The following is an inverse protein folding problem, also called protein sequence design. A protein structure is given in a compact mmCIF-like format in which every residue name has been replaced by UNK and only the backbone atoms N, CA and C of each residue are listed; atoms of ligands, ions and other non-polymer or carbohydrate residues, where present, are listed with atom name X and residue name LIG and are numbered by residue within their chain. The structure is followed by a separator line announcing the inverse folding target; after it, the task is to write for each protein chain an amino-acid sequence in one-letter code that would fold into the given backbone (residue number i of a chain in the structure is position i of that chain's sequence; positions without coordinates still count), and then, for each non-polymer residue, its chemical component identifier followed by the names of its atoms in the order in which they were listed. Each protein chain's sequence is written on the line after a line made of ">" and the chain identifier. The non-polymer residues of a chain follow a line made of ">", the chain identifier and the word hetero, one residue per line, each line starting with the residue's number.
data_IF_312469464465
#
_entry.id   IF_312469464465
#
_cell.length_a   1.000
_cell.length_b   1.000
_cell.length_c   1.000
_cell.angle_alpha   90.00
_cell.angle_beta   90.00
_cell.angle_gamma   90.00
#
_symmetry.space_group_name_H-M   'P 1'
#
loop_
_entity.id
_entity.type
_entity.pdbx_description
1 polymer ?
#
# COMPACT_ATOMS: atom_id res chain seq x y z
N UNK A 1 -7.28 -28.60 13.97
CA UNK A 1 -7.52 -27.24 13.89
C UNK A 1 -7.14 -27.22 12.25
N UNK A 2 -8.02 -26.46 12.00
CA UNK A 2 -8.09 -26.21 10.37
C UNK A 2 -6.99 -25.47 10.26
N UNK A 3 -5.73 -25.43 9.16
CA UNK A 3 -4.83 -24.78 9.45
C UNK A 3 -5.41 -23.27 8.07
N UNK A 4 -5.18 -22.36 8.73
CA UNK A 4 -5.55 -21.56 8.11
C UNK A 4 -4.66 -21.41 7.18
N UNK A 5 -4.78 -21.77 5.45
CA UNK A 5 -3.96 -21.32 4.60
C UNK A 5 -3.83 -19.70 4.30
N UNK A 6 -2.51 -19.42 4.03
CA UNK A 6 -2.76 -18.06 3.81
C UNK A 6 -2.93 -17.92 2.21
N UNK A 7 -3.62 -17.26 1.71
CA UNK A 7 -4.36 -16.68 0.78
C UNK A 7 -3.57 -16.92 -0.25
N UNK A 8 -3.71 -17.39 -1.27
CA UNK A 8 -3.07 -17.72 -2.69
C UNK A 8 -3.20 -16.22 -3.38
N UNK A 9 -2.13 -15.90 -3.72
CA UNK A 9 -1.98 -14.56 -4.80
C UNK A 9 -1.44 -15.03 -6.06
N UNK A 10 -2.37 -14.88 -6.89
CA UNK A 10 -2.34 -15.48 -7.75
C UNK A 10 -3.31 -14.64 -8.91
N UNK A 11 -1.42 -14.39 -10.24
CA UNK A 11 -1.37 -13.31 -10.71
C UNK A 11 -2.84 -13.53 -12.10
N UNK A 12 -3.55 -12.71 -12.56
CA UNK A 12 -4.75 -13.28 -13.08
C UNK A 12 -4.98 -12.75 -14.88
N UNK A 13 -3.57 -12.58 -15.09
CA UNK A 13 -3.04 -12.44 -16.26
C UNK A 13 -1.27 -12.39 -16.79
N UNK A 14 -1.18 -12.71 -17.93
CA UNK A 14 0.35 -13.23 -18.46
C UNK A 14 1.30 -12.17 -17.85
N UNK A 15 2.28 -12.19 -16.88
CA UNK A 15 3.39 -11.97 -16.21
C UNK A 15 3.85 -10.97 -17.19
N UNK A 16 3.92 -11.18 -18.81
CA UNK A 16 4.56 -10.48 -19.92
C UNK A 16 3.62 -9.47 -19.95
N UNK A 17 2.23 -9.06 -19.72
CA UNK A 17 1.67 -8.45 -19.82
C UNK A 17 1.48 -6.91 -19.01
N UNK A 18 2.34 -7.16 -17.49
CA UNK A 18 2.70 -5.93 -16.95
C UNK A 18 2.91 -4.61 -17.44
N UNK A 19 4.28 -4.71 -18.12
CA UNK A 19 4.87 -3.61 -18.78
C UNK A 19 3.84 -2.89 -19.16
N UNK A 20 2.85 -3.29 -20.34
CA UNK A 20 1.94 -2.88 -21.63
C UNK A 20 0.66 -2.61 -20.43
N UNK A 21 0.54 -3.00 -19.65
CA UNK A 21 -0.87 -2.71 -18.38
C UNK A 21 -0.38 -1.63 -17.99
N UNK A 22 0.55 -1.30 -17.00
CA UNK A 22 1.27 -0.04 -16.45
C UNK A 22 1.40 1.23 -17.62
N UNK A 23 1.57 0.78 -18.58
CA UNK A 23 1.91 1.72 -19.71
C UNK A 23 0.00 2.62 -19.98
N UNK A 24 -0.97 1.68 -20.07
CA UNK A 24 -2.03 2.08 -20.13
C UNK A 24 -2.45 3.03 -18.74
N UNK A 25 -2.13 2.96 -17.65
CA UNK A 25 -2.58 3.41 -16.19
C UNK A 25 -2.56 5.24 -15.99
N UNK A 26 -3.32 5.61 -16.28
CA UNK A 26 -4.06 7.01 -15.90
C UNK A 26 -2.52 7.79 -15.67
N UNK A 27 -1.88 8.87 -16.32
CA UNK A 27 -1.26 9.58 -16.07
C UNK A 27 -1.64 10.41 -14.45
N UNK A 28 -0.90 10.45 -13.28
CA UNK A 28 -0.55 10.85 -12.31
C UNK A 28 0.37 11.93 -11.99
N UNK A 29 0.15 13.10 -11.28
CA UNK A 29 1.07 13.56 -11.31
C UNK A 29 1.31 13.17 -9.51
N UNK A 30 2.27 12.46 -9.13
CA UNK A 30 2.86 11.87 -7.74
C UNK A 30 4.18 12.88 -6.95
N UNK A 31 4.38 13.79 -7.54
CA UNK A 31 5.77 14.32 -7.51
C UNK A 31 5.56 15.27 -6.17
N UNK A 32 4.63 15.79 -5.74
CA UNK A 32 4.30 16.24 -4.20
C UNK A 32 4.38 15.19 -3.16
N UNK A 33 3.53 14.11 -3.37
CA UNK A 33 3.24 12.58 -2.75
C UNK A 33 4.85 12.66 -2.37
N UNK A 34 5.77 12.09 -3.49
CA UNK A 34 6.68 11.67 -3.17
C UNK A 34 7.77 12.63 -2.61
N UNK A 35 8.00 13.98 -2.99
CA UNK A 35 8.70 14.87 -2.17
C UNK A 35 8.39 15.01 -0.50
N UNK A 36 6.89 14.75 -0.19
CA UNK A 36 6.79 14.33 1.18
C UNK A 36 7.03 13.15 1.54
N UNK A 37 7.28 12.30 0.75
CA UNK A 37 7.21 11.08 1.43
C UNK A 37 9.14 11.05 1.86
N UNK A 38 10.06 11.62 0.89
CA UNK A 38 11.14 12.14 1.09
C UNK A 38 11.53 12.63 2.26
N UNK A 39 11.04 13.63 2.65
CA UNK A 39 10.54 14.66 3.65
C UNK A 39 10.96 13.82 5.27
N UNK A 40 9.88 13.25 5.05
CA UNK A 40 9.39 12.25 6.17
C UNK A 40 10.37 10.71 6.31
N UNK A 41 11.28 10.62 5.26
CA UNK A 41 11.91 9.67 5.42
C UNK A 41 13.55 9.79 6.03
N UNK A 42 13.90 11.41 6.04
CA UNK A 42 14.88 11.81 5.85
C UNK A 42 14.67 12.20 7.14
N UNK A 43 13.59 12.31 7.91
CA UNK A 43 13.30 12.95 8.97
C UNK A 43 13.04 11.50 10.18
N UNK A 44 12.84 10.42 9.74
CA UNK A 44 12.41 9.03 10.40
C UNK A 44 11.03 9.35 10.85
N UNK A 45 9.79 10.29 10.59
CA UNK A 45 8.78 10.43 11.50
C UNK A 45 7.64 11.18 10.26
N UNK A 46 6.31 11.28 10.38
CA UNK A 46 5.86 12.19 9.27
C UNK A 46 4.92 13.04 10.66
N UNK A 47 5.06 13.91 10.22
CA UNK A 47 4.44 15.05 10.71
C UNK A 47 2.37 14.77 10.79
N UNK A 48 2.19 15.42 11.61
CA UNK A 48 0.57 15.16 12.04
C UNK A 48 0.21 15.68 10.05
N UNK A 49 0.28 17.34 9.79
CA UNK A 49 -0.16 17.36 8.82
C UNK A 49 0.24 16.87 7.16
N UNK A 50 1.47 15.94 7.16
CA UNK A 50 1.74 15.06 5.95
C UNK A 50 1.23 13.36 6.18
N UNK A 51 1.11 13.28 7.75
CA UNK A 51 0.16 12.50 7.88
C UNK A 51 -1.20 12.19 6.80
N UNK A 52 -1.73 13.25 7.81
CA UNK A 52 -3.08 13.77 7.09
C UNK A 52 -3.09 13.87 5.44
N UNK A 53 -1.99 14.18 5.28
CA UNK A 53 -2.37 14.66 3.25
C UNK A 53 -2.16 13.65 2.72
N UNK A 54 -1.41 12.35 3.24
CA UNK A 54 -1.21 10.90 2.44
C UNK A 54 -2.45 10.35 2.97
N UNK A 55 -2.67 9.97 3.97
CA UNK A 55 -4.27 9.18 4.04
C UNK A 55 -5.38 9.85 3.44
N UNK A 56 -5.69 11.06 3.36
CA UNK A 56 -6.35 11.85 1.97
C UNK A 56 -6.43 11.39 0.70
N UNK A 57 -5.11 11.29 0.46
CA UNK A 57 -4.57 11.14 -1.11
C UNK A 57 -5.01 9.39 -1.25
N UNK A 58 -5.12 8.36 -0.26
CA UNK A 58 -5.34 6.98 -0.62
C UNK A 58 -6.85 7.15 -0.32
N UNK A 59 -7.30 8.45 0.86
CA UNK A 59 -9.03 7.90 0.90
C UNK A 59 -9.53 8.84 1.67
N UNK A 60 -9.86 9.82 1.17
CA UNK A 60 -10.79 10.92 1.64
C UNK A 60 -11.11 11.25 2.15
N UNK A 61 -12.14 9.95 2.61
CA UNK A 61 -13.43 9.70 3.84
C UNK A 61 -12.99 9.44 4.71
N UNK A 62 -11.62 9.37 5.26
CA UNK A 62 -11.24 8.86 6.44
C UNK A 62 -10.54 9.90 6.81
N UNK A 63 -10.53 11.25 5.92
CA UNK A 63 -10.08 12.30 6.91
C UNK A 63 -10.16 12.77 7.93
N UNK A 64 -11.79 12.76 8.70
CA UNK A 64 -11.73 13.48 10.35
C UNK A 64 -11.65 11.92 11.03
N UNK A 65 -11.67 10.85 10.53
CA UNK A 65 -10.58 9.89 11.76
C UNK A 65 -9.15 10.03 11.95
N UNK A 66 -8.27 10.28 10.72
CA UNK A 66 -7.32 10.42 10.84
C UNK A 66 -6.59 11.94 11.55
N UNK A 67 -7.09 12.93 11.32
CA UNK A 67 -7.32 14.11 11.42
C UNK A 67 -7.51 14.09 13.40
N UNK A 68 -7.95 12.80 13.76
CA UNK A 68 -8.12 12.85 15.29
C UNK A 68 -6.93 12.57 15.66
N UNK A 69 -5.94 11.93 15.51
CA UNK A 69 -4.68 11.54 16.17
C UNK A 69 -3.84 12.87 16.23
N UNK A 70 -3.64 12.84 17.70
CA UNK A 70 -2.78 13.83 18.26
C UNK A 70 -1.49 13.88 17.23
N UNK A 71 -0.80 15.25 17.34
CA UNK A 71 0.89 14.91 16.44
C UNK A 71 1.77 14.22 17.70
N UNK A 72 1.77 14.26 18.94
CA UNK A 72 2.48 13.16 19.48
C UNK A 72 2.45 11.65 19.02
N UNK A 73 0.95 11.65 18.99
CA UNK A 73 0.73 9.89 18.93
C UNK A 73 1.11 9.83 17.25
N UNK A 74 1.02 10.77 16.10
CA UNK A 74 1.51 10.37 14.84
C UNK A 74 2.77 10.39 14.76
N UNK A 75 3.59 11.01 15.27
CA UNK A 75 4.98 11.50 15.24
C UNK A 75 5.62 9.86 16.12
N UNK A 76 5.25 9.06 17.09
CA UNK A 76 5.80 7.88 17.93
C UNK A 76 5.21 7.20 17.08
N UNK A 77 4.41 6.80 16.56
CA UNK A 77 3.44 5.66 15.75
C UNK A 77 4.44 5.72 14.48
N UNK A 78 5.00 6.15 13.69
CA UNK A 78 5.57 6.51 12.36
C UNK A 78 6.73 6.40 12.69
N UNK A 79 7.28 6.89 13.81
CA UNK A 79 8.74 7.05 14.34
C UNK A 79 8.99 5.32 14.58
N UNK A 80 8.26 4.49 14.88
CA UNK A 80 8.83 3.48 15.34
C UNK A 80 8.77 2.60 13.88
N UNK A 81 7.52 2.47 13.28
CA UNK A 81 6.96 2.14 11.81
C UNK A 81 8.54 2.26 10.78
N UNK A 82 9.10 3.74 10.95
CA UNK A 82 9.92 3.97 10.03
C UNK A 82 11.21 3.69 10.53
N UNK A 83 11.37 3.21 12.01
CA UNK A 83 12.81 3.13 12.35
C UNK A 83 13.16 1.35 12.51
N UNK A 84 12.18 0.47 12.54
CA UNK A 84 12.53 -0.84 12.69
C UNK A 84 12.39 -1.59 10.89
N UNK A 85 13.00 -2.59 10.98
CA UNK A 85 13.75 -3.72 10.07
C UNK A 85 12.85 -4.63 9.54
N UNK A 86 12.05 -4.87 10.75
CA UNK A 86 11.11 -5.74 11.20
C UNK A 86 9.61 -5.65 9.95
N UNK A 87 9.53 -6.02 9.39
CA UNK A 87 7.58 -5.85 8.74
C UNK A 87 6.66 -6.31 9.52
N UNK A 88 6.27 -6.77 10.05
CA UNK A 88 5.66 -7.00 10.70
C UNK A 88 5.30 -6.04 11.68
N UNK A 89 6.06 -5.54 12.39
CA UNK A 89 6.26 -4.60 13.85
C UNK A 89 5.81 -3.54 13.20
N UNK A 90 6.62 -2.86 11.77
CA UNK A 90 6.62 -1.90 11.15
C UNK A 90 5.30 -1.28 10.75
N UNK A 91 3.95 -2.64 10.07
CA UNK A 91 2.69 -2.72 9.75
C UNK A 91 2.00 -2.18 11.23
N UNK A 92 1.81 -3.01 12.49
CA UNK A 92 1.45 -3.20 13.33
C UNK A 92 1.49 -1.31 13.97
N UNK A 93 2.59 -0.82 14.38
CA UNK A 93 2.47 0.38 14.91
C UNK A 93 1.82 1.58 14.06
N UNK A 94 1.52 1.28 12.44
CA UNK A 94 1.18 2.41 11.60
C UNK A 94 -0.57 2.10 11.98
N UNK A 95 -1.18 0.73 11.67
CA UNK A 95 -2.15 0.21 12.45
C UNK A 95 -3.26 0.78 13.92
N UNK A 96 -2.04 1.18 14.98
CA UNK A 96 -2.29 1.90 16.26
C UNK A 96 -2.93 3.31 15.78
N UNK A 97 -3.13 3.41 14.50
CA UNK A 97 -3.71 5.34 14.33
C UNK A 97 -5.19 5.17 14.00
N UNK A 98 -5.65 6.09 14.39
CA UNK A 98 -7.12 5.91 13.74
C UNK A 98 -7.68 6.82 12.24
N UNK A 99 -8.45 5.41 12.21
CA UNK A 99 -8.72 5.59 10.47
C UNK A 99 -7.42 5.16 9.50
N UNK A 100 -6.77 4.39 10.49
CA UNK A 100 -5.59 3.77 9.45
C UNK A 100 -5.71 2.08 9.19
N UNK A 101 -6.58 1.78 8.61
CA UNK A 101 -6.10 0.48 7.87
C UNK A 101 -4.92 -0.11 7.35
N UNK A 102 -4.70 -1.70 6.69
CA UNK A 102 -3.68 -1.72 6.24
C UNK A 102 -3.52 -1.39 4.67
N UNK A 103 -4.55 -0.79 3.79
CA UNK A 103 -4.27 -0.47 2.79
C UNK A 103 -4.13 1.33 2.75
N UNK A 104 -4.18 2.12 3.90
CA UNK A 104 -4.10 3.52 4.29
C UNK A 104 -2.20 3.10 4.64
N UNK A 105 -2.04 2.18 5.89
CA UNK A 105 -1.14 1.97 6.16
C UNK A 105 0.33 1.93 5.00
N UNK A 106 -0.15 0.69 4.02
CA UNK A 106 0.94 0.63 2.36
C UNK A 106 1.33 1.62 1.87
N UNK A 107 0.25 2.91 1.96
CA UNK A 107 -0.08 3.98 1.08
C UNK A 107 1.57 4.78 2.19
N UNK A 108 1.24 4.85 3.33
CA UNK A 108 2.05 5.77 3.94
C UNK A 108 3.58 5.06 4.03
N UNK A 109 3.69 3.78 3.85
CA UNK A 109 5.17 2.82 3.70
C UNK A 109 5.82 3.26 2.35
N UNK A 110 4.52 3.26 1.13
CA UNK A 110 5.16 3.64 0.01
C UNK A 110 5.94 5.23 -0.62
N UNK A 111 5.41 6.05 -0.28
CA UNK A 111 5.18 7.20 0.42
C UNK A 111 6.91 7.56 0.99
N UNK A 112 7.11 6.72 1.92
CA UNK A 112 8.60 7.18 2.72
C UNK A 112 9.45 6.04 1.56
N UNK A 113 9.03 4.50 1.44
CA UNK A 113 9.77 3.88 0.63
C UNK A 113 9.64 3.03 -0.86
N UNK A 114 9.19 4.13 -1.69
CA UNK A 114 8.85 4.12 -3.05
C UNK A 114 9.17 2.48 -3.66
N UNK A 115 10.28 2.42 -3.60
CA UNK A 115 11.01 1.40 -4.11
C UNK A 115 10.70 0.17 -3.43
N UNK A 116 10.11 -0.15 -2.29
CA UNK A 116 9.84 -1.07 -1.28
C UNK A 116 8.91 -1.73 -1.32
N UNK A 117 7.76 -0.50 -1.21
CA UNK A 117 6.47 -0.95 -0.38
C UNK A 117 5.40 -0.86 -1.48
N UNK A 118 4.69 -2.07 -2.18
CA UNK A 118 3.65 -1.93 -2.41
C UNK A 118 2.02 -1.00 -1.96
N UNK A 119 0.92 -0.46 -2.56
CA UNK A 119 -0.09 -0.24 -2.33
C UNK A 119 -1.06 -1.36 -2.19
N UNK A 120 -2.01 -1.61 -1.22
CA UNK A 120 -2.67 -2.29 -1.32
C UNK A 120 -4.03 -1.73 -1.81
N UNK A 121 -4.76 -2.05 -2.89
CA UNK A 121 -5.82 -1.47 -3.00
C UNK A 121 -6.46 -2.66 -3.89
N UNK A 122 -8.40 -2.42 -3.72
CA UNK A 122 -8.95 -3.31 -4.20
C UNK A 122 -8.90 -3.46 -5.63
N UNK A 123 -9.00 -2.89 -6.57
CA UNK A 123 -8.56 -3.59 -8.12
C UNK A 123 -7.34 -4.14 -7.49
N UNK A 124 -6.21 -3.95 -7.14
CA UNK A 124 -5.08 -4.66 -6.77
C UNK A 124 -5.31 -5.98 -6.66
N UNK A 125 -5.94 -6.42 -5.26
CA UNK A 125 -6.42 -7.77 -5.04
C UNK A 125 -7.09 -7.86 -6.04
N UNK A 126 -8.19 -8.00 -6.63
CA UNK A 126 -8.97 -8.59 -7.92
C UNK A 126 -8.10 -9.36 -8.99
N UNK A 127 -7.15 -8.45 -9.05
CA UNK A 127 -6.47 -8.59 -10.17
C UNK A 127 -4.95 -10.03 -9.61
N UNK A 128 -5.03 -10.12 -8.42
CA UNK A 128 -4.41 -11.18 -8.01
C UNK A 128 -5.30 -12.27 -7.05
N UNK A 129 -6.93 -12.41 -7.95
CA UNK A 129 -7.73 -13.50 -7.89
C UNK A 129 -8.32 -13.41 -6.29
N UNK A 130 -8.52 -12.41 -5.41
CA UNK A 130 -8.64 -12.20 -4.43
C UNK A 130 -10.00 -11.23 -3.90
N UNK A 131 -10.97 -11.17 -3.15
CA UNK A 131 -12.31 -10.45 -3.28
C UNK A 131 -11.32 -9.63 -1.83
N UNK A 132 -11.72 -8.07 -1.49
CA UNK A 132 -11.64 -6.75 -0.61
C UNK A 132 -12.01 -7.68 0.72
N UNK A 133 -11.59 -7.09 1.22
CA UNK A 133 -12.29 -7.24 3.12
C UNK A 133 -12.38 -5.77 3.60
N UNK A 134 -13.44 -5.97 4.56
CA UNK A 134 -13.32 -4.95 5.48
C UNK A 134 -11.86 -4.79 6.36
N UNK A 135 -11.47 -5.75 6.88
CA UNK A 135 -10.17 -6.09 7.26
C UNK A 135 -9.16 -6.72 7.22
N UNK A 136 -7.80 -6.13 7.07
CA UNK A 136 -7.06 -7.26 7.03
C UNK A 136 -5.95 -7.28 8.09
N UNK A 137 -5.82 -8.67 8.24
CA UNK A 137 -4.76 -8.79 9.65
C UNK A 137 -3.64 -8.53 9.04
N UNK A 138 -2.20 -8.38 9.73
CA UNK A 138 -1.30 -7.99 9.60
C UNK A 138 -0.38 -9.21 8.79
N UNK A 139 -0.87 -10.84 8.91
CA UNK A 139 -0.56 -11.81 8.29
C UNK A 139 -0.73 -11.65 6.74
N UNK A 140 -1.72 -11.12 6.57
CA UNK A 140 -2.37 -11.12 5.14
C UNK A 140 -1.41 -9.89 4.52
N UNK A 141 -1.23 -9.10 5.26
CA UNK A 141 -0.42 -7.73 4.96
C UNK A 141 1.13 -8.27 3.86
N UNK A 142 1.67 -9.33 4.88
CA UNK A 142 3.09 -9.47 5.01
C UNK A 142 3.17 -10.69 3.42
N UNK A 143 2.27 -11.76 3.55
CA UNK A 143 2.02 -12.40 2.44
C UNK A 143 1.31 -11.86 1.04
N UNK A 144 0.68 -10.37 0.69
CA UNK A 144 0.25 -9.30 0.03
C UNK A 144 1.95 -8.65 -0.84
N UNK A 145 2.91 -8.42 0.17
CA UNK A 145 3.92 -7.92 0.10
C UNK A 145 4.67 -9.02 -0.36
N UNK A 146 5.05 -10.07 0.00
CA UNK A 146 6.08 -10.88 -0.79
C UNK A 146 5.88 -11.24 -1.32
N UNK A 147 4.37 -11.53 -2.14
CA UNK A 147 3.54 -11.97 -3.44
C UNK A 147 3.66 -10.50 -4.44
N UNK A 148 4.09 -9.20 -3.92
CA UNK A 148 4.35 -8.70 -5.03
C UNK A 148 5.96 -7.93 -5.28
N UNK A 149 6.44 -8.62 -4.29
CA UNK A 149 7.78 -8.33 -4.50
C UNK A 149 8.30 -9.65 -5.17
N UNK A 150 8.06 -10.61 -5.59
CA UNK A 150 7.82 -11.59 -6.14
C UNK A 150 7.71 -11.84 -7.76
N UNK A 151 6.68 -10.84 -7.68
CA UNK A 151 6.13 -10.78 -9.01
C UNK A 151 6.61 -9.72 -9.68
N UNK A 152 7.36 -8.42 -9.04
CA UNK A 152 7.88 -7.69 -9.59
C UNK A 152 9.53 -8.21 -9.98
N UNK A 153 10.22 -8.85 -9.09
CA UNK A 153 10.82 -10.15 -9.58
C UNK A 153 11.34 -10.42 -10.56
N UNK A 154 9.93 -11.34 -10.80
CA UNK A 154 9.53 -12.04 -11.81
C UNK A 154 9.19 -11.46 -13.19
N UNK A 155 9.01 -10.31 -13.06
CA UNK A 155 8.55 -9.73 -14.09
C UNK A 155 9.55 -8.71 -14.55
N UNK A 156 10.61 -8.49 -13.70
CA UNK A 156 11.68 -7.82 -14.17
C UNK A 156 11.44 -5.99 -13.98
N UNK A 157 10.47 -5.27 -13.30
CA UNK A 157 9.89 -4.28 -13.37
C UNK A 157 9.86 -3.56 -11.49
N UNK A 158 9.90 -2.65 -11.45
CA UNK A 158 9.66 -2.31 -10.50
C UNK A 158 8.36 -2.13 -9.31
N UNK A 159 8.01 -2.20 -8.01
CA UNK A 159 7.05 -2.57 -7.52
C UNK A 159 5.63 -1.57 -7.85
N UNK A 160 5.67 -0.30 -8.55
CA UNK A 160 5.27 0.56 -8.82
C UNK A 160 4.60 0.87 -9.96
N UNK A 161 5.55 -0.53 -10.74
CA UNK A 161 5.44 -0.39 -12.47
C UNK A 161 3.77 -1.84 -12.10
N UNK A 162 4.48 -2.66 -11.05
CA UNK A 162 3.52 -4.02 -10.79
C UNK A 162 2.10 -3.25 -10.35
N UNK A 163 2.13 -2.26 -9.82
CA UNK A 163 0.84 -1.49 -9.10
C UNK A 163 0.22 -1.49 -10.11
N UNK A 164 0.64 -0.35 -10.75
CA UNK A 164 -0.26 0.26 -12.12
C UNK A 164 -0.53 -0.91 -12.94
N UNK A 165 0.01 -2.13 -13.35
CA UNK A 165 -0.35 -2.97 -14.29
C UNK A 165 -1.92 -3.76 -13.69
N UNK A 166 -1.91 -3.81 -12.17
CA UNK A 166 -2.70 -4.59 -11.63
C UNK A 166 -4.00 -4.05 -11.67
N UNK A 167 -3.49 -2.42 -11.11
CA UNK A 167 -4.91 -1.84 -10.69
C UNK A 167 -5.54 -1.58 -12.34
N UNK A 168 -4.81 -1.19 -13.46
CA UNK A 168 -5.38 -1.36 -14.48
C UNK A 168 -6.00 -2.53 -15.46
N UNK A 169 -5.56 -3.65 -15.51
CA UNK A 169 -5.75 -5.11 -15.41
C UNK A 169 -7.70 -5.09 -14.81
N UNK A 170 -7.73 -4.87 -13.27
CA UNK A 170 -9.19 -4.64 -12.96
C UNK A 170 -9.21 -3.62 -13.31
N UNK A 171 -9.51 -2.64 -13.52
CA UNK A 171 -10.38 -1.53 -14.73
C UNK A 171 -10.62 -1.76 -15.77
N UNK A 172 -9.51 -2.53 -16.59
CA UNK A 172 -10.39 -3.24 -18.06
C UNK A 172 -11.25 -4.18 -17.73
N UNK A 173 -11.16 -5.31 -16.97
CA UNK A 173 -12.04 -6.85 -16.51
C UNK A 173 -12.79 -6.23 -15.79
N UNK A 174 -13.31 -5.67 -15.14
CA UNK A 174 -14.52 -5.40 -13.72
C UNK A 174 -15.19 -4.95 -14.69
N UNK A 175 -16.26 -6.21 -14.68
CA UNK A 175 -17.46 -6.13 -15.19
C UNK A 175 -18.28 -5.02 -14.46
N UNK A 176 -18.83 -3.60 -15.39
CA UNK A 176 -19.39 -2.84 -14.54
C UNK A 176 -21.06 -3.46 -13.96
N UNK A 177 -21.03 -3.64 -12.83
CA UNK A 177 -22.67 -4.11 -11.99
C UNK A 177 -23.16 -2.44 -11.46
#
# INVERSE_FOLDING_TARGET
>A
MPRITAPAFELQFPIEDVTALAARFPAMDERRFLAVGAAVRARGHYTRAEFIEVCAWKTPRSRPRVAANPPRTVVAATRRALGTADEAPRIAALLELDGVGVPTASTLLYAAFPDEYPILDVRVLESLGLKSRSVYPVSFWLGYLEACRTLARRAGVSLRTLDKALWQYSKENSVAT
#
